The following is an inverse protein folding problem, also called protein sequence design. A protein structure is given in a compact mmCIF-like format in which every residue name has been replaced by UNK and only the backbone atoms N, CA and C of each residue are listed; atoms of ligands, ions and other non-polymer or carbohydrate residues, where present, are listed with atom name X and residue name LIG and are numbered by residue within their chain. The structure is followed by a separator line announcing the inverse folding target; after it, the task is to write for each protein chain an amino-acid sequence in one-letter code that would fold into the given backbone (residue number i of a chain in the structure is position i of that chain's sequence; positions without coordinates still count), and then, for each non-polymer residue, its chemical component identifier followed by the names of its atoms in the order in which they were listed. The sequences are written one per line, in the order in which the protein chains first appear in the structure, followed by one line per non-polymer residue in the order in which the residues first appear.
data_IF_926300741680
#
_entry.id   IF_926300741680
#
_cell.length_a   1.000
_cell.length_b   1.000
_cell.length_c   1.000
_cell.angle_alpha   90.00
_cell.angle_beta   90.00
_cell.angle_gamma   90.00
#
_symmetry.space_group_name_H-M   'P 1'
#
loop_
_entity.id
_entity.type
_entity.pdbx_description
1 polymer ?
#
# COMPACT_ATOMS: atom_id res chain seq x y z
N UNK A 1 -58.68 -2.04 11.82
CA UNK A 1 -57.85 -0.76 12.54
C UNK A 1 -56.29 -1.71 12.14
N UNK A 2 -56.31 -2.84 11.93
CA UNK A 2 -55.31 -3.64 11.82
C UNK A 2 -53.87 -3.89 10.79
N UNK A 3 -54.33 -3.12 9.55
CA UNK A 3 -53.69 -2.78 8.79
C UNK A 3 -52.18 -1.58 9.29
N UNK A 4 -52.65 -0.50 9.22
CA UNK A 4 -51.31 0.73 9.93
C UNK A 4 -50.59 0.21 11.30
N UNK A 5 -50.83 -1.04 11.92
CA UNK A 5 -49.73 -1.90 13.23
C UNK A 5 -48.97 -2.86 12.35
N UNK A 6 -48.85 -2.88 11.30
CA UNK A 6 -48.25 -4.25 10.59
C UNK A 6 -47.19 -2.72 9.71
N UNK A 7 -47.67 -2.01 9.08
CA UNK A 7 -46.81 -1.30 8.33
C UNK A 7 -45.84 -0.55 9.21
N UNK A 8 -46.41 -0.24 10.28
CA UNK A 8 -45.18 0.57 11.33
C UNK A 8 -44.38 -0.21 11.88
N UNK A 9 -45.17 -1.38 12.35
CA UNK A 9 -43.85 -2.66 13.23
C UNK A 9 -42.69 -3.24 12.19
N UNK A 10 -43.40 -3.25 10.72
CA UNK A 10 -42.17 -3.79 9.43
C UNK A 10 -40.93 -2.73 9.27
N UNK A 11 -42.31 -1.27 9.77
CA UNK A 11 -40.53 0.43 9.02
C UNK A 11 -39.99 0.23 10.84
N UNK A 12 -40.66 0.13 11.57
CA UNK A 12 -39.33 0.10 12.87
C UNK A 12 -38.52 -1.40 12.75
N UNK A 13 -38.92 -1.77 12.61
CA UNK A 13 -37.72 -3.00 12.52
C UNK A 13 -36.93 -2.71 11.39
N UNK A 14 -37.15 -1.97 10.44
CA UNK A 14 -35.79 -1.51 9.39
C UNK A 14 -34.95 -0.96 9.95
N UNK A 15 -35.28 0.04 10.76
CA UNK A 15 -34.17 1.10 11.04
C UNK A 15 -33.55 0.41 12.65
N UNK A 16 -34.08 -1.07 13.34
CA UNK A 16 -33.46 -1.04 14.10
C UNK A 16 -32.15 -1.80 14.12
N UNK A 17 -30.95 -1.38 15.12
CA UNK A 17 -30.01 -1.45 14.42
C UNK A 17 -29.01 -1.02 13.33
N UNK A 18 -29.98 -0.13 12.25
CA UNK A 18 -29.31 0.03 11.38
C UNK A 18 -27.87 0.80 10.96
N UNK A 19 -27.81 1.50 11.92
CA UNK A 19 -26.37 2.37 11.85
C UNK A 19 -25.25 1.67 12.25
N UNK A 20 -24.91 0.44 12.78
CA UNK A 20 -24.38 -0.85 13.48
C UNK A 20 -24.20 -1.69 12.08
N UNK A 21 -25.47 -1.85 11.72
CA UNK A 21 -25.24 -3.01 10.38
C UNK A 21 -24.72 -2.75 9.49
N UNK A 22 -24.93 -0.96 9.25
CA UNK A 22 -24.31 -0.36 7.96
C UNK A 22 -22.98 -0.30 8.13
N UNK A 23 -22.27 0.10 9.01
CA UNK A 23 -20.78 0.27 9.62
C UNK A 23 -20.68 -1.12 9.30
N UNK A 24 -20.95 -2.39 9.75
CA UNK A 24 -20.77 -3.82 9.90
C UNK A 24 -19.91 -4.46 8.31
N UNK A 25 -21.39 -3.90 7.95
CA UNK A 25 -21.29 -4.18 5.71
C UNK A 25 -20.54 -3.34 5.78
N UNK A 26 -20.27 -2.28 5.80
CA UNK A 26 -19.21 -1.42 5.23
C UNK A 26 -17.47 -1.94 5.32
N UNK A 27 -17.63 -2.47 6.60
CA UNK A 27 -16.15 -2.91 6.89
C UNK A 27 -15.78 -4.41 6.17
N UNK A 28 -16.73 -5.12 6.33
CA UNK A 28 -16.89 -6.56 6.12
C UNK A 28 -16.68 -6.52 4.32
N UNK A 29 -17.32 -5.33 3.65
CA UNK A 29 -16.59 -5.29 1.87
C UNK A 29 -15.31 -4.90 2.09
N UNK A 30 -14.59 -4.22 2.66
CA UNK A 30 -13.75 -3.72 2.70
C UNK A 30 -12.36 -4.40 3.09
N UNK A 31 -12.78 -5.76 3.74
CA UNK A 31 -12.01 -6.79 4.40
C UNK A 31 -11.53 -7.43 2.89
N UNK A 32 -11.76 -7.55 1.66
CA UNK A 32 -11.94 -8.41 0.76
C UNK A 32 -10.29 -7.73 0.26
N UNK A 33 -10.15 -6.26 0.14
CA UNK A 33 -8.84 -5.70 -0.59
C UNK A 33 -7.47 -6.43 0.36
N UNK A 34 -7.57 -6.50 1.46
CA UNK A 34 -6.02 -6.70 2.50
C UNK A 34 -5.87 -8.03 2.38
N UNK A 35 -7.31 -8.78 1.79
CA UNK A 35 -7.36 -10.35 2.13
C UNK A 35 -6.58 -10.45 0.43
N UNK A 36 -6.74 -10.08 -0.71
CA UNK A 36 -6.87 -10.15 -1.73
C UNK A 36 -4.53 -9.86 -2.03
N UNK A 37 -4.93 -8.69 -1.13
CA UNK A 37 -2.94 -8.25 -0.93
C UNK A 37 -2.73 -9.24 -0.78
N UNK A 38 -2.70 -9.68 0.53
CA UNK A 38 -1.79 -10.71 1.50
C UNK A 38 -1.75 -11.83 0.69
N UNK A 39 -2.71 -12.48 -0.36
CA UNK A 39 -2.22 -13.65 -1.21
C UNK A 39 -1.42 -13.08 -2.32
N UNK A 40 -1.36 -11.97 -2.86
CA UNK A 40 -0.66 -11.44 -3.85
C UNK A 40 0.45 -11.61 -3.56
N UNK A 41 1.10 -10.72 -1.86
CA UNK A 41 2.17 -11.23 -1.29
C UNK A 41 2.84 -12.22 -0.90
N UNK A 42 1.84 -13.48 -0.76
CA UNK A 42 2.04 -15.31 -0.22
C UNK A 42 2.41 -15.26 -2.31
N UNK A 43 2.39 -15.11 -2.94
CA UNK A 43 2.53 -15.78 -4.29
C UNK A 43 3.60 -15.04 -4.47
N UNK A 44 3.63 -13.57 -4.62
CA UNK A 44 5.06 -13.27 -4.80
C UNK A 44 6.26 -13.61 -3.94
N UNK A 45 6.33 -14.32 -2.96
CA UNK A 45 7.24 -14.84 -1.70
C UNK A 45 7.44 -16.13 -2.56
N UNK A 46 6.72 -17.21 -3.67
CA UNK A 46 7.02 -18.41 -3.84
C UNK A 46 7.46 -18.30 -4.89
N UNK A 47 7.03 -17.07 -5.98
CA UNK A 47 7.14 -17.24 -7.46
C UNK A 47 8.26 -16.56 -7.74
N UNK A 48 9.16 -15.65 -6.62
CA UNK A 48 10.48 -15.31 -6.47
C UNK A 48 11.18 -15.81 -5.48
N UNK A 49 12.67 -16.42 -5.81
CA UNK A 49 13.53 -16.50 -4.71
C UNK A 49 13.91 -15.46 -3.66
N UNK A 50 13.04 -15.30 -3.32
CA UNK A 50 13.50 -13.91 -2.39
C UNK A 50 14.09 -14.54 -0.82
N UNK A 51 13.96 -15.57 -0.27
CA UNK A 51 14.46 -16.22 0.68
C UNK A 51 15.76 -16.54 0.16
N UNK A 52 16.10 -17.12 -0.48
CA UNK A 52 17.47 -17.30 -0.74
C UNK A 52 18.15 -16.09 -1.42
N UNK A 53 17.97 -15.01 -1.43
CA UNK A 53 18.31 -13.52 -1.48
C UNK A 53 19.19 -13.27 -0.19
N UNK A 54 18.17 -13.44 0.62
CA UNK A 54 18.08 -12.68 2.26
C UNK A 54 19.59 -13.87 2.84
N UNK A 55 19.13 -15.49 2.52
CA UNK A 55 20.19 -16.71 3.68
C UNK A 55 21.19 -17.29 1.99
N UNK A 56 21.47 -16.58 1.48
CA UNK A 56 22.32 -17.60 0.67
C UNK A 56 22.83 -18.51 1.16
N UNK A 57 23.14 -19.64 0.50
CA UNK A 57 23.58 -20.89 1.17
C UNK A 57 24.58 -21.06 0.55
N UNK A 58 25.40 -21.53 1.72
CA UNK A 58 26.97 -21.59 2.17
C UNK A 58 27.21 -22.81 1.00
N UNK A 59 28.25 -22.82 0.29
CA UNK A 59 28.80 -23.77 -1.02
C UNK A 59 29.31 -24.82 -0.21
N UNK A 60 29.43 -26.00 -0.46
CA UNK A 60 29.83 -27.00 0.67
C UNK A 60 31.24 -27.35 -0.79
N UNK A 61 31.23 -26.96 -1.52
CA UNK A 61 32.02 -27.45 -3.01
C UNK A 61 32.47 -26.11 -3.93
N UNK A 62 33.35 -25.36 -3.70
CA UNK A 62 33.46 -24.20 -4.50
C UNK A 62 33.38 -24.27 -5.79
N UNK A 63 33.99 -25.80 -6.50
CA UNK A 63 34.24 -26.24 -7.73
C UNK A 63 32.80 -26.51 -8.57
N UNK A 64 31.75 -26.91 -8.00
CA UNK A 64 30.39 -27.43 -8.62
C UNK A 64 29.45 -26.29 -8.56
N UNK A 65 29.90 -25.41 -9.31
CA UNK A 65 28.55 -24.03 -9.91
C UNK A 65 27.35 -24.72 -10.20
N UNK A 66 27.25 -25.63 -11.19
CA UNK A 66 26.43 -26.61 -11.90
C UNK A 66 25.43 -27.44 -11.20
N UNK A 67 26.27 -27.89 -10.13
CA UNK A 67 24.79 -28.63 -9.31
C UNK A 67 24.18 -27.63 -8.37
N UNK A 68 24.80 -26.50 -7.94
CA UNK A 68 23.89 -25.59 -7.10
C UNK A 68 23.04 -25.09 -8.04
N UNK A 69 23.44 -24.73 -9.25
CA UNK A 69 22.25 -23.89 -10.49
C UNK A 69 21.28 -25.22 -10.88
N UNK A 70 21.35 -26.59 -10.68
CA UNK A 70 20.52 -27.15 -10.82
C UNK A 70 19.74 -27.83 -9.98
N UNK A 71 20.06 -27.21 -8.51
CA UNK A 71 19.35 -27.31 -7.47
C UNK A 71 18.39 -26.24 -7.10
N UNK A 72 18.43 -24.89 -7.72
CA UNK A 72 17.92 -23.95 -7.81
C UNK A 72 18.58 -22.85 -6.41
N UNK A 73 19.93 -23.52 -5.87
CA UNK A 73 20.71 -22.49 -5.46
C UNK A 73 21.24 -21.48 -5.66
N UNK A 74 20.91 -20.30 -6.29
CA UNK A 74 21.32 -19.79 -7.13
C UNK A 74 22.19 -18.45 -6.32
N UNK A 75 22.08 -18.44 -5.09
CA UNK A 75 22.91 -17.26 -4.08
C UNK A 75 23.37 -18.43 -3.10
N UNK A 76 24.53 -17.86 -3.48
CA UNK A 76 25.48 -19.14 -2.61
C UNK A 76 26.48 -17.65 -2.07
N UNK A 77 26.86 -18.30 -0.71
CA UNK A 77 27.85 -17.40 -0.12
C UNK A 77 29.38 -18.83 0.00
N UNK A 78 30.04 -18.33 -1.28
CA UNK A 78 31.12 -19.33 -1.45
C UNK A 78 32.70 -18.69 -0.69
N UNK A 79 33.65 -19.30 -0.51
CA UNK A 79 35.00 -19.39 0.23
C UNK A 79 36.18 -19.66 -1.22
N UNK A 80 36.47 -18.59 -1.55
CA UNK A 80 37.78 -19.16 -2.39
C UNK A 80 39.05 -18.99 -2.72
N UNK A 81 40.07 -20.02 -3.21
CA UNK A 81 41.26 -20.15 -2.11
C UNK A 81 41.80 -20.05 -3.88
N UNK A 82 42.94 -19.61 -4.04
CA UNK A 82 44.06 -19.35 -4.98
C UNK A 82 43.52 -18.57 -6.56
N UNK A 83 42.65 -17.70 -6.05
CA UNK A 83 42.23 -16.95 -7.43
C UNK A 83 43.40 -16.20 -8.17
N UNK A 84 43.70 -16.47 -9.42
CA UNK A 84 44.28 -15.46 -10.78
C UNK A 84 43.64 -14.64 -10.94
N UNK A 85 43.79 -12.96 -11.25
CA UNK A 85 43.41 -12.09 -12.38
C UNK A 85 43.88 -12.67 -13.60
N UNK A 86 42.31 -12.83 -14.46
CA UNK A 86 42.36 -13.41 -15.79
C UNK A 86 42.37 -11.88 -17.00
N UNK A 87 42.92 -10.95 -16.56
CA UNK A 87 42.81 -9.65 -17.42
C UNK A 87 41.50 -8.78 -17.56
N UNK A 88 40.87 -9.75 -17.63
CA UNK A 88 38.98 -9.54 -17.84
C UNK A 88 38.32 -8.61 -17.12
N UNK A 89 37.61 -7.71 -17.42
CA UNK A 89 36.82 -6.73 -16.50
C UNK A 89 35.50 -7.05 -17.10
N UNK A 90 34.41 -6.74 -16.30
CA UNK A 90 32.88 -6.37 -16.54
C UNK A 90 32.53 -5.37 -16.61
N UNK A 91 31.92 -5.22 -17.38
CA UNK A 91 31.20 -3.17 -17.10
C UNK A 91 29.64 -2.97 -17.23
N UNK A 92 29.40 -2.02 -16.51
CA UNK A 92 28.09 -1.81 -16.85
C UNK A 92 27.97 -0.10 -16.83
N UNK A 93 27.79 -0.08 -17.96
CA UNK A 93 27.61 1.46 -18.86
C UNK A 93 29.02 1.66 -19.02
N UNK A 94 29.40 2.86 -18.53
CA UNK A 94 30.77 2.79 -18.35
C UNK A 94 31.74 2.82 -17.45
N UNK A 95 31.39 2.48 -16.32
CA UNK A 95 31.97 1.95 -14.85
C UNK A 95 32.64 0.18 -15.12
N UNK A 96 33.34 0.20 -14.52
CA UNK A 96 34.16 -1.31 -13.85
C UNK A 96 32.88 -2.05 -12.69
N UNK A 97 32.26 -3.15 -12.99
CA UNK A 97 31.03 -3.65 -12.39
C UNK A 97 32.05 -4.91 -11.74
N UNK A 98 33.30 -5.35 -12.22
CA UNK A 98 33.85 -6.10 -11.89
C UNK A 98 34.73 -6.76 -12.56
N UNK A 99 35.71 -7.74 -12.09
CA UNK A 99 37.00 -8.04 -12.49
C UNK A 99 36.67 -9.44 -12.93
N UNK A 100 37.26 -10.57 -13.56
CA UNK A 100 37.01 -12.00 -14.34
C UNK A 100 38.25 -12.49 -13.16
N UNK A 101 38.19 -13.44 -12.40
CA UNK A 101 39.50 -14.25 -11.58
C UNK A 101 39.22 -15.63 -12.35
N UNK A 102 39.85 -16.64 -12.35
CA UNK A 102 40.03 -17.97 -12.34
C UNK A 102 40.54 -18.72 -11.38
N UNK A 103 40.13 -19.67 -10.88
CA UNK A 103 41.06 -20.73 -9.83
C UNK A 103 40.67 -22.02 -10.39
N UNK A 104 42.18 -23.14 -10.76
CA UNK A 104 42.10 -23.94 -10.85
C UNK A 104 42.03 -25.20 -9.40
N UNK A 105 40.72 -26.42 -9.31
CA UNK A 105 40.80 -27.49 -8.51
C UNK A 105 40.96 -28.77 -9.09
N UNK A 106 42.17 -29.43 -9.28
CA UNK A 106 42.67 -30.26 -10.18
C UNK A 106 42.50 -30.18 -11.47
N UNK A 107 41.50 -30.95 -12.14
CA UNK A 107 41.32 -30.77 -13.37
C UNK A 107 40.18 -29.43 -13.62
N UNK A 108 39.71 -29.13 -13.03
CA UNK A 108 38.70 -28.30 -13.11
C UNK A 108 39.05 -26.72 -12.96
N UNK A 109 38.15 -25.56 -14.14
CA UNK A 109 38.70 -24.32 -13.55
C UNK A 109 37.47 -23.94 -13.65
N UNK A 110 37.24 -23.09 -12.45
CA UNK A 110 35.97 -22.37 -12.27
C UNK A 110 36.03 -20.68 -12.40
N UNK A 111 35.80 -20.20 -12.78
CA UNK A 111 35.95 -18.70 -12.95
C UNK A 111 34.55 -17.57 -12.23
N UNK A 112 35.04 -16.82 -11.63
CA UNK A 112 34.33 -16.06 -10.25
C UNK A 112 34.64 -14.46 -10.89
N UNK A 113 33.70 -13.91 -10.75
CA UNK A 113 33.52 -12.44 -11.07
C UNK A 113 33.46 -11.38 -9.84
N UNK A 114 34.61 -10.83 -9.28
CA UNK A 114 34.42 -10.53 -8.32
C UNK A 114 34.16 -8.87 -8.30
N UNK A 115 33.61 -7.93 -7.17
CA UNK A 115 33.18 -6.07 -7.38
C UNK A 115 34.42 -5.89 -6.86
N UNK A 116 34.36 -4.36 -7.56
CA UNK A 116 36.08 -3.94 -7.36
C UNK A 116 36.25 -3.79 -5.87
N UNK A 117 35.20 -3.58 -4.87
CA UNK A 117 35.13 -3.46 -3.73
C UNK A 117 35.89 -4.53 -3.04
N UNK A 118 35.69 -6.12 -3.63
CA UNK A 118 36.00 -6.96 -2.83
C UNK A 118 37.81 -7.66 -3.61
N UNK A 119 38.22 -6.98 -4.57
CA UNK A 119 39.69 -7.43 -5.22
C UNK A 119 40.25 -6.20 -5.04
N UNK A 120 40.04 -4.76 -4.40
CA UNK A 120 40.93 -3.84 -4.36
C UNK A 120 41.33 -3.79 -5.90
N UNK A 121 40.18 -3.53 -6.63
CA UNK A 121 40.79 -3.18 -8.11
C UNK A 121 42.08 -3.60 -8.96
N UNK A 122 41.88 -4.86 -9.21
CA UNK A 122 42.06 -6.02 -9.85
C UNK A 122 43.50 -6.55 -9.57
N UNK A 123 43.57 -6.85 -8.04
CA UNK A 123 44.82 -7.59 -7.38
C UNK A 123 45.36 -8.91 -8.88
N UNK A 124 46.72 -9.23 -9.06
CA UNK A 124 47.31 -9.96 -9.50
C UNK A 124 46.76 -11.50 -9.06
N UNK A 125 46.83 -11.73 -8.06
CA UNK A 125 46.25 -12.65 -7.12
C UNK A 125 45.60 -12.62 -6.14
N UNK A 126 44.69 -14.21 -5.46
CA UNK A 126 43.84 -13.58 -3.70
C UNK A 126 44.23 -14.70 -3.52
N UNK A 127 44.69 -14.83 -2.57
CA UNK A 127 45.68 -16.32 -1.68
C UNK A 127 44.08 -16.46 -1.31
N UNK A 128 42.90 -15.80 -0.47
CA UNK A 128 41.85 -16.67 -0.01
C UNK A 128 40.76 -15.43 -0.10
N UNK A 129 39.62 -15.25 -0.38
CA UNK A 129 38.58 -14.62 -0.42
C UNK A 129 36.72 -15.02 0.00
N UNK A 130 36.30 -14.79 0.95
CA UNK A 130 34.84 -15.09 1.24
C UNK A 130 34.08 -14.16 0.40
N UNK A 131 32.99 -14.49 -0.38
CA UNK A 131 32.01 -13.59 -1.42
C UNK A 131 30.52 -14.51 -1.60
N UNK A 132 29.59 -13.20 -1.62
CA UNK A 132 28.59 -13.90 -1.89
C UNK A 132 27.82 -13.38 -3.04
N UNK A 133 27.76 -14.20 -3.87
CA UNK A 133 27.60 -14.22 -5.01
C UNK A 133 26.08 -15.17 -5.61
N UNK A 134 25.63 -14.89 -6.90
CA UNK A 134 25.09 -15.51 -7.77
C UNK A 134 25.56 -16.13 -9.21
N UNK A 135 25.36 -17.77 -8.58
CA UNK A 135 25.79 -18.20 -10.05
C UNK A 135 24.66 -18.25 -10.82
N UNK A 136 25.68 -17.95 -12.46
CA UNK A 136 24.69 -17.10 -13.75
C UNK A 136 25.41 -18.54 -14.67
N UNK A 137 24.49 -18.65 -15.61
CA UNK A 137 24.82 -19.78 -16.99
C UNK A 137 26.02 -18.88 -17.01
N UNK A 138 26.49 -19.18 -18.01
CA UNK A 138 27.60 -18.14 -19.16
C UNK A 138 26.48 -18.30 -20.54
N UNK A 139 26.38 -17.10 -21.11
CA UNK A 139 25.93 -17.08 -22.39
C UNK A 139 27.27 -16.54 -23.91
N UNK A 140 26.96 -16.35 -24.61
CA UNK A 140 27.81 -15.51 -25.74
C UNK A 140 29.08 -15.06 -25.65
N UNK A 141 28.70 -14.29 -24.55
CA UNK A 141 30.03 -13.13 -24.10
C UNK A 141 30.87 -14.18 -22.94
N UNK A 142 30.53 -14.72 -22.26
CA UNK A 142 30.98 -15.77 -21.43
C UNK A 142 31.80 -16.45 -22.20
N UNK A 143 31.16 -17.15 -23.54
CA UNK A 143 32.46 -18.11 -24.31
C UNK A 143 33.49 -17.47 -24.64
N UNK A 144 33.19 -16.28 -25.46
CA UNK A 144 34.12 -15.84 -26.05
C UNK A 144 35.11 -15.11 -24.99
N UNK A 145 35.07 -15.14 -23.53
CA UNK A 145 36.19 -14.90 -22.45
C UNK A 145 36.69 -15.62 -22.61
N UNK A 146 36.06 -17.18 -22.79
CA UNK A 146 36.67 -17.91 -22.47
C UNK A 146 37.37 -18.72 -23.37
N UNK A 147 37.21 -18.06 -24.81
CA UNK A 147 37.86 -18.56 -25.91
C UNK A 147 39.33 -17.00 -25.75
N UNK A 148 39.26 -16.36 -25.22
CA UNK A 148 39.94 -15.02 -25.58
C UNK A 148 41.14 -15.70 -24.19
N UNK A 149 40.78 -16.14 -23.06
CA UNK A 149 41.38 -16.94 -22.05
C UNK A 149 42.36 -17.83 -22.11
N UNK A 150 42.27 -18.56 -23.06
CA UNK A 150 42.43 -19.62 -23.98
C UNK A 150 43.56 -19.22 -24.61
N UNK A 151 43.59 -18.35 -24.99
CA UNK A 151 44.95 -17.26 -26.30
C UNK A 151 45.97 -16.90 -25.58
N UNK A 152 45.19 -16.29 -24.21
CA UNK A 152 47.00 -15.66 -23.58
C UNK A 152 47.32 -16.35 -22.53
N UNK A 153 46.42 -17.59 -21.88
CA UNK A 153 47.31 -18.97 -21.10
C UNK A 153 48.24 -19.51 -22.21
N UNK A 154 48.16 -19.69 -23.31
CA UNK A 154 48.62 -20.57 -24.40
C UNK A 154 48.33 -21.97 -24.05
N UNK A 155 46.88 -22.09 -23.63
CA UNK A 155 45.97 -23.42 -23.67
C UNK A 155 45.08 -23.60 -25.27
N UNK A 156 44.98 -24.94 -25.46
CA UNK A 156 43.75 -24.60 -26.58
C UNK A 156 42.29 -24.87 -26.14
N UNK A 157 41.65 -23.84 -27.24
CA UNK A 157 40.39 -23.14 -27.18
C UNK A 157 39.65 -24.21 -26.58
N UNK A 158 39.59 -25.60 -27.41
CA UNK A 158 39.00 -26.93 -26.72
C UNK A 158 38.95 -26.82 -25.38
N UNK A 159 40.80 -27.60 -25.29
CA UNK A 159 40.82 -27.71 -24.07
C UNK A 159 40.42 -27.16 -22.94
N UNK A 160 40.38 -25.90 -23.06
CA UNK A 160 40.11 -24.49 -21.91
C UNK A 160 38.78 -24.99 -21.41
N UNK A 161 37.68 -24.88 -22.98
CA UNK A 161 35.87 -24.84 -22.68
C UNK A 161 36.03 -26.54 -22.21
N UNK A 162 36.61 -27.52 -22.23
CA UNK A 162 36.44 -28.58 -21.60
C UNK A 162 36.10 -28.62 -20.04
N UNK A 163 37.79 -27.64 -19.95
CA UNK A 163 37.65 -27.84 -18.78
C UNK A 163 36.56 -26.41 -17.47
N UNK A 164 36.81 -25.55 -18.08
CA UNK A 164 35.54 -24.90 -17.28
C UNK A 164 34.26 -24.83 -17.61
N UNK A 165 33.57 -24.72 -16.18
CA UNK A 165 32.63 -24.97 -16.02
C UNK A 165 31.17 -24.00 -17.03
N UNK A 166 30.61 -23.90 -17.55
CA UNK A 166 29.69 -23.42 -18.11
C UNK A 166 28.53 -22.03 -17.19
N UNK A 167 28.96 -22.51 -16.18
CA UNK A 167 28.34 -21.43 -14.89
C UNK A 167 29.75 -20.77 -14.02
N UNK A 168 29.61 -19.72 -13.87
CA UNK A 168 30.26 -19.34 -12.95
C UNK A 168 29.38 -18.31 -11.70
N UNK A 169 30.90 -17.72 -10.95
CA UNK A 169 29.92 -17.01 -9.54
C UNK A 169 30.27 -15.44 -9.81
N UNK A 170 29.10 -14.97 -9.84
CA UNK A 170 28.99 -13.44 -9.94
C UNK A 170 29.08 -12.64 -8.04
N UNK A 171 29.73 -12.11 -7.83
CA UNK A 171 29.20 -11.16 -6.80
C UNK A 171 28.61 -9.70 -7.32
N UNK A 172 28.72 -8.95 -8.12
CA UNK A 172 28.00 -8.18 -8.48
C UNK A 172 26.95 -7.83 -9.40
N UNK A 173 26.32 -9.17 -9.06
CA UNK A 173 25.05 -9.67 -9.71
C UNK A 173 23.99 -10.20 -8.73
N UNK A 174 24.91 -9.92 -7.26
CA UNK A 174 24.25 -10.05 -5.75
C UNK A 174 23.77 -8.97 -5.17
N UNK A 175 22.69 -8.11 -6.20
CA UNK A 175 22.54 -6.97 -5.59
C UNK A 175 21.38 -6.52 -4.27
N UNK A 176 22.45 -6.99 -3.47
CA UNK A 176 22.11 -7.23 -1.53
C UNK A 176 21.27 -5.46 -1.19
N UNK A 177 21.62 -4.61 -1.87
CA UNK A 177 21.57 -2.79 -1.26
C UNK A 177 20.13 -2.62 -1.99
N UNK A 178 19.61 -2.89 -3.36
CA UNK A 178 17.99 -3.24 -3.72
C UNK A 178 17.40 -4.38 -3.08
N UNK A 179 17.77 -4.87 -2.81
CA UNK A 179 16.80 -6.16 -2.32
C UNK A 179 16.67 -6.10 -1.11
N UNK A 180 17.66 -5.87 -0.22
CA UNK A 180 17.12 -4.98 1.62
C UNK A 180 16.14 -4.12 1.15
N UNK A 181 16.07 -3.13 0.24
CA UNK A 181 15.02 -1.88 -0.06
C UNK A 181 14.17 -2.55 -0.14
N UNK A 182 13.51 -3.38 -1.72
CA UNK A 182 12.82 -4.54 -1.73
C UNK A 182 11.95 -4.90 -0.51
N UNK A 183 12.56 -5.51 0.22
CA UNK A 183 12.27 -6.59 1.74
C UNK A 183 11.61 -5.62 2.41
N UNK A 184 12.06 -4.51 3.17
CA UNK A 184 11.91 -3.54 4.13
C UNK A 184 10.31 -3.05 3.03
N UNK A 185 10.24 -2.42 2.07
CA UNK A 185 8.84 -2.93 1.26
C UNK A 185 8.23 -3.38 1.58
N UNK A 186 7.99 -4.63 1.44
CA UNK A 186 7.91 -6.28 1.44
C UNK A 186 6.87 -6.43 2.69
N UNK A 187 7.62 -6.52 3.98
CA UNK A 187 7.16 -6.68 5.19
C UNK A 187 6.45 -5.17 5.66
N UNK A 188 6.53 -3.79 5.23
CA UNK A 188 6.12 -2.78 5.87
C UNK A 188 4.61 -2.81 4.67
N UNK A 189 4.60 -2.99 3.97
CA UNK A 189 2.97 -3.18 3.05
C UNK A 189 2.63 -4.55 4.03
N UNK A 190 3.04 -6.00 4.14
CA UNK A 190 2.37 -7.23 4.54
C UNK A 190 2.11 -6.17 6.09
N UNK A 191 2.52 -5.87 7.19
CA UNK A 191 2.56 -4.95 8.33
C UNK A 191 1.15 -4.50 8.17
N UNK A 192 1.22 -3.73 7.42
CA UNK A 192 0.17 -2.50 7.16
C UNK A 192 -1.01 -2.85 6.45
N UNK A 193 -1.02 -4.22 6.00
CA UNK A 193 -2.39 -4.92 5.16
C UNK A 193 -2.67 -6.06 6.43
N UNK A 194 -2.04 -6.52 7.37
CA UNK A 194 -2.37 -7.78 8.67
C UNK A 194 -3.19 -6.42 9.81
N UNK A 195 -2.50 -5.19 9.57
CA UNK A 195 -3.14 -4.19 10.75
C UNK A 195 -4.67 -3.70 10.23
N UNK A 196 -4.35 -2.98 9.19
CA UNK A 196 -6.42 -3.24 8.71
C UNK A 196 -6.97 -4.36 8.49
N UNK A 197 -6.38 -5.53 8.14
CA UNK A 197 -7.35 -6.57 8.76
C UNK A 197 -7.66 -7.21 9.98
N UNK A 198 -6.83 -7.00 10.92
CA UNK A 198 -7.30 -6.53 11.90
C UNK A 198 -8.16 -5.58 12.71
N UNK A 199 -7.87 -4.25 12.36
CA UNK A 199 -8.75 -3.17 12.56
C UNK A 199 -10.43 -3.44 11.89
N UNK A 200 -10.64 -3.86 10.30
CA UNK A 200 -11.60 -3.74 10.50
C UNK A 200 -12.35 -5.28 10.80
N UNK A 201 -11.57 -6.12 11.09
CA UNK A 201 -12.41 -7.28 12.31
C UNK A 201 -12.94 -6.52 13.21
N UNK A 202 -11.55 -5.98 14.09
CA UNK A 202 -12.65 -5.23 15.06
C UNK A 202 -13.52 -4.17 15.11
N UNK A 203 -13.36 -3.24 14.48
CA UNK A 203 -14.52 -2.76 13.72
C UNK A 203 -15.82 -3.23 12.92
N UNK A 204 -15.64 -4.84 12.99
CA UNK A 204 -17.35 -5.85 12.46
C UNK A 204 -17.86 -6.18 13.68
N UNK A 205 -16.62 -6.52 14.83
CA UNK A 205 -16.95 -7.01 15.45
C UNK A 205 -17.39 -6.05 16.72
N UNK A 206 -17.15 -4.73 16.90
CA UNK A 206 -17.12 -3.74 17.87
C UNK A 206 -17.18 -2.06 17.32
N UNK A 207 -18.83 -2.08 16.72
CA UNK A 207 -19.11 -1.25 15.59
C UNK A 207 -18.66 0.60 16.81
N UNK A 208 -18.86 0.42 17.75
CA UNK A 208 -18.07 1.63 18.57
C UNK A 208 -17.18 2.21 18.31
N UNK A 209 -16.05 1.17 17.99
CA UNK A 209 -15.02 1.81 17.78
C UNK A 209 -14.69 2.26 16.25
N UNK A 210 -15.11 2.24 15.52
CA UNK A 210 -14.84 2.73 14.20
C UNK A 210 -14.60 4.01 13.97
N UNK A 211 -13.93 4.73 13.38
CA UNK A 211 -13.86 5.94 13.09
C UNK A 211 -15.07 6.90 12.99
N UNK A 212 -15.92 6.73 12.35
CA UNK A 212 -17.37 7.54 12.44
C UNK A 212 -17.59 7.38 13.99
N UNK A 213 -17.60 6.17 14.65
CA UNK A 213 -18.12 6.73 15.83
C UNK A 213 -16.62 7.58 17.00
N UNK A 214 -15.62 6.88 16.41
CA UNK A 214 -14.68 7.68 17.45
C UNK A 214 -14.52 8.95 17.77
N UNK A 215 -15.43 9.34 15.96
CA UNK A 215 -15.31 10.95 16.02
C UNK A 215 -16.41 11.66 16.76
N UNK A 216 -17.13 10.86 17.92
CA UNK A 216 -18.08 10.94 18.98
C UNK A 216 -17.14 11.81 19.76
N UNK A 217 -16.07 10.83 20.24
CA UNK A 217 -15.81 11.45 21.13
C UNK A 217 -15.07 12.37 21.60
N UNK A 218 -15.16 13.43 20.62
CA UNK A 218 -14.65 14.71 21.39
C UNK A 218 -16.42 15.51 21.64
N UNK A 219 -17.64 15.01 22.26
CA UNK A 219 -18.91 15.24 22.31
C UNK A 219 -19.61 14.85 23.41
N UNK A 220 -18.77 13.76 23.77
CA UNK A 220 -19.27 12.56 24.57
C UNK A 220 -18.53 11.19 24.80
N UNK A 221 -18.94 10.32 25.35
CA UNK A 221 -19.00 8.54 25.00
C UNK A 221 -19.57 8.03 23.54
N UNK A 222 -18.41 7.66 22.87
CA UNK A 222 -19.12 6.78 21.82
C UNK A 222 -19.93 6.02 21.48
N UNK A 223 -19.79 5.03 22.70
CA UNK A 223 -21.03 4.12 22.63
C UNK A 223 -22.51 4.36 23.07
N UNK A 224 -22.59 5.23 23.98
CA UNK A 224 -23.66 6.17 24.14
C UNK A 224 -24.37 6.61 23.31
N UNK A 225 -23.39 7.46 22.67
CA UNK A 225 -24.04 8.58 21.62
C UNK A 225 -24.59 7.53 20.42
N UNK A 226 -23.75 6.40 20.03
CA UNK A 226 -24.45 5.62 19.36
C UNK A 226 -25.39 5.01 19.40
N UNK A 227 -25.48 4.49 20.72
CA UNK A 227 -26.90 3.58 21.51
C UNK A 227 -27.90 4.49 21.07
N UNK A 228 -27.93 6.11 21.49
CA UNK A 228 -29.04 7.23 21.17
C UNK A 228 -29.10 7.50 19.72
N UNK A 229 -28.12 7.73 19.15
CA UNK A 229 -28.49 7.75 17.53
C UNK A 229 -29.67 6.53 17.08
N UNK A 230 -29.12 5.30 17.41
CA UNK A 230 -29.57 3.83 17.08
C UNK A 230 -31.24 4.01 17.47
N UNK A 231 -31.67 4.71 18.77
CA UNK A 231 -32.88 4.25 19.22
C UNK A 231 -33.89 5.67 18.51
N UNK A 232 -32.69 6.51 18.52
CA UNK A 232 -33.63 7.93 17.45
C UNK A 232 -34.36 7.27 16.55
N UNK A 233 -33.19 6.72 15.47
CA UNK A 233 -33.46 6.05 14.02
C UNK A 233 -34.25 5.10 14.06
N UNK A 234 -34.34 4.40 14.84
CA UNK A 234 -35.36 3.10 15.05
C UNK A 234 -36.90 3.90 15.60
N UNK A 235 -36.77 5.00 15.92
CA UNK A 235 -38.43 5.56 16.35
C UNK A 235 -38.78 6.31 14.86
N UNK A 236 -38.20 6.36 14.07
CA UNK A 236 -38.34 7.52 12.65
C UNK A 236 -37.77 8.23 12.59
N UNK A 237 -36.81 8.78 11.43
CA UNK A 237 -36.00 9.81 11.44
C UNK A 237 -37.22 10.82 10.91
N UNK A 238 -36.53 12.20 11.43
CA UNK A 238 -37.56 13.07 11.00
C UNK A 238 -37.53 13.00 9.15
N UNK A 239 -36.37 13.06 8.45
CA UNK A 239 -36.30 12.97 7.41
C UNK A 239 -34.94 12.34 6.86
N UNK A 240 -34.63 11.35 5.54
CA UNK A 240 -34.47 10.18 5.03
C UNK A 240 -34.53 10.37 3.43
N UNK A 241 -33.20 10.34 3.13
CA UNK A 241 -32.70 9.95 1.99
C UNK A 241 -32.37 8.68 1.43
N UNK A 242 -31.52 8.26 0.76
CA UNK A 242 -31.36 7.17 0.40
C UNK A 242 -29.78 6.69 1.75
N UNK A 243 -29.28 7.67 1.86
CA UNK A 243 -27.55 7.78 2.59
C UNK A 243 -27.83 8.26 3.83
N UNK A 244 -28.73 9.33 4.05
CA UNK A 244 -28.59 10.29 4.77
C UNK A 244 -30.01 10.75 5.55
N UNK A 245 -29.84 10.59 7.10
CA UNK A 245 -30.61 10.19 7.60
C UNK A 245 -30.50 11.70 9.45
N UNK A 246 -31.31 12.71 9.42
CA UNK A 246 -31.53 13.32 10.26
C UNK A 246 -32.82 12.71 11.51
N UNK A 247 -32.15 12.78 12.81
CA UNK A 247 -33.29 12.55 13.75
C UNK A 247 -33.46 13.39 14.76
N UNK A 248 -33.98 13.56 15.91
CA UNK A 248 -34.26 14.66 16.96
C UNK A 248 -32.64 15.39 17.15
N UNK A 249 -31.76 14.87 17.55
CA UNK A 249 -30.64 14.86 17.90
C UNK A 249 -28.78 14.96 17.15
N UNK A 250 -29.38 13.86 15.87
CA UNK A 250 -28.24 13.50 15.06
C UNK A 250 -28.42 14.14 13.71
N UNK A 251 -27.79 14.26 13.27
CA UNK A 251 -26.95 13.77 11.22
C UNK A 251 -26.43 12.70 11.21
N UNK A 252 -26.96 11.64 10.37
CA UNK A 252 -26.47 10.32 10.08
C UNK A 252 -26.48 10.30 8.94
N UNK A 253 -25.10 9.48 8.37
CA UNK A 253 -24.45 9.54 6.82
C UNK A 253 -24.13 8.02 7.33
N UNK A 254 -24.48 6.90 6.41
CA UNK A 254 -24.98 5.43 5.90
C UNK A 254 -24.12 5.27 4.51
N UNK A 255 -23.49 6.10 3.91
CA UNK A 255 -23.10 5.88 2.62
C UNK A 255 -22.19 4.74 2.38
N UNK A 256 -22.14 3.94 1.03
CA UNK A 256 -20.56 3.05 0.52
C UNK A 256 -19.76 3.61 0.76
N UNK A 257 -19.45 5.09 0.66
CA UNK A 257 -18.39 6.17 0.51
C UNK A 257 -17.76 6.13 2.01
N UNK A 258 -18.30 6.46 3.24
CA UNK A 258 -18.25 6.12 4.39
C UNK A 258 -19.52 6.81 5.25
N UNK A 259 -19.38 6.14 6.78
CA UNK A 259 -20.56 6.65 7.64
C UNK A 259 -20.51 7.76 8.61
N UNK A 260 -20.58 8.38 8.84
CA UNK A 260 -20.61 9.82 10.39
C UNK A 260 -21.45 9.71 10.68
N UNK A 261 -21.72 10.28 12.24
CA UNK A 261 -22.51 10.11 13.13
C UNK A 261 -22.23 12.02 13.53
N UNK A 262 -23.09 12.87 13.77
CA UNK A 262 -22.94 14.46 14.41
C UNK A 262 -24.02 14.71 15.14
N UNK A 263 -23.69 14.79 16.28
CA UNK A 263 -25.12 15.76 16.96
C UNK A 263 -25.24 17.15 16.22
N UNK A 264 -26.49 17.59 15.86
CA UNK A 264 -26.83 18.67 15.13
C UNK A 264 -26.65 20.07 15.93
N UNK A 265 -26.32 20.04 16.92
CA UNK A 265 -25.55 21.07 17.79
C UNK A 265 -24.63 21.47 17.64
N UNK A 266 -23.81 20.36 17.20
CA UNK A 266 -22.81 20.82 17.28
C UNK A 266 -21.87 21.09 15.78
N UNK A 267 -23.15 21.01 14.96
CA UNK A 267 -23.16 21.91 13.05
C UNK A 267 -22.86 23.33 13.04
N UNK A 268 -21.79 23.58 12.36
CA UNK A 268 -21.27 24.90 12.62
C UNK A 268 -21.57 25.43 11.23
N UNK A 269 -21.24 24.55 9.87
CA UNK A 269 -21.10 25.14 8.87
C UNK A 269 -21.81 24.09 7.69
N UNK A 270 -22.87 23.89 6.70
CA UNK A 270 -23.47 23.39 5.81
C UNK A 270 -23.04 23.83 4.27
N UNK A 271 -22.93 23.30 3.39
CA UNK A 271 -22.35 23.70 2.02
C UNK A 271 -22.46 22.52 0.88
N UNK A 272 -22.82 22.86 -0.26
CA UNK A 272 -22.70 22.11 -1.37
C UNK A 272 -21.27 22.37 -2.34
N UNK A 273 -21.17 20.83 -2.93
CA UNK A 273 -20.43 21.63 -4.11
C UNK A 273 -21.06 20.40 -5.48
N UNK A 274 -21.17 21.01 -6.45
CA UNK A 274 -21.41 20.15 -7.60
C UNK A 274 -19.83 20.14 -8.40
N UNK A 275 -19.64 18.67 -8.69
CA UNK A 275 -18.36 18.39 -9.23
C UNK A 275 -18.84 17.60 -10.66
N UNK A 276 -18.40 18.40 -11.73
CA UNK A 276 -18.64 18.41 -13.21
C UNK A 276 -17.48 16.95 -13.44
N UNK A 277 -18.06 16.05 -13.75
CA UNK A 277 -16.93 14.92 -14.33
C UNK A 277 -16.74 14.84 -15.77
N UNK A 278 -15.72 14.94 -16.63
CA UNK A 278 -15.21 14.90 -17.87
C UNK A 278 -14.86 13.43 -18.02
N UNK A 279 -14.90 12.88 -19.07
CA UNK A 279 -14.20 11.51 -19.59
C UNK A 279 -13.77 12.28 -21.37
N UNK A 280 -12.26 12.43 -21.15
CA UNK A 280 -11.62 13.14 -22.45
C UNK A 280 -12.69 14.60 -22.74
N UNK A 281 -12.88 14.65 -23.93
CA UNK A 281 -13.17 16.03 -23.94
C UNK A 281 -14.98 16.56 -24.02
N UNK A 282 -15.52 15.52 -23.52
CA UNK A 282 -17.21 15.53 -23.23
C UNK A 282 -17.32 15.64 -21.68
N UNK A 283 -18.94 16.28 -21.00
CA UNK A 283 -19.18 16.33 -20.07
C UNK A 283 -20.08 15.39 -19.72
N UNK A 284 -19.79 14.35 -18.72
CA UNK A 284 -20.11 13.28 -18.94
C UNK A 284 -21.68 13.11 -17.45
N UNK A 285 -21.42 13.88 -16.40
CA UNK A 285 -22.43 14.32 -15.34
C UNK A 285 -22.06 15.18 -14.12
N UNK A 286 -23.10 15.63 -13.58
CA UNK A 286 -22.61 16.10 -12.28
C UNK A 286 -23.20 15.33 -11.15
N UNK A 287 -22.14 15.08 -10.03
CA UNK A 287 -22.43 14.61 -8.59
C UNK A 287 -22.23 16.00 -7.62
N UNK A 288 -23.06 15.94 -6.70
CA UNK A 288 -23.28 16.75 -5.79
C UNK A 288 -22.40 16.29 -4.28
N UNK A 289 -22.10 17.18 -3.61
CA UNK A 289 -21.76 16.48 -2.17
C UNK A 289 -21.77 17.41 -1.36
N UNK A 290 -22.44 17.16 -0.02
CA UNK A 290 -22.38 18.27 0.73
C UNK A 290 -21.58 17.78 1.76
N UNK A 291 -21.17 19.15 2.36
CA UNK A 291 -19.81 19.06 3.39
C UNK A 291 -20.46 19.74 4.45
N UNK A 292 -20.12 18.79 5.77
CA UNK A 292 -20.68 19.71 6.89
C UNK A 292 -19.61 19.64 7.84
N UNK A 293 -19.38 20.74 8.29
CA UNK A 293 -18.41 21.27 9.19
C UNK A 293 -19.07 21.29 10.98
N UNK A 294 -18.49 20.78 11.36
CA UNK A 294 -18.51 20.94 12.69
C UNK A 294 -17.63 21.61 13.83
N UNK A 295 -18.20 21.32 15.38
CA UNK A 295 -17.09 22.00 16.27
C UNK A 295 -16.09 20.90 16.41
N UNK A 296 -14.83 21.34 16.99
CA UNK A 296 -13.76 20.44 17.20
C UNK A 296 -13.16 19.82 15.84
N UNK A 297 -13.08 20.68 14.58
CA UNK A 297 -12.40 20.11 13.72
C UNK A 297 -12.67 19.22 12.95
N UNK A 298 -14.25 18.36 13.16
CA UNK A 298 -14.56 17.92 12.29
C UNK A 298 -15.41 18.58 11.44
N UNK A 299 -14.90 17.41 9.93
CA UNK A 299 -15.37 17.76 8.94
C UNK A 299 -16.29 16.37 8.13
N UNK A 300 -16.89 16.43 7.66
CA UNK A 300 -17.90 15.28 7.14
C UNK A 300 -18.59 15.70 5.66
N UNK A 301 -18.19 14.68 4.79
CA UNK A 301 -18.56 15.24 3.31
C UNK A 301 -19.10 13.48 2.90
N UNK A 302 -20.47 14.57 2.37
CA UNK A 302 -21.66 13.07 1.42
C UNK A 302 -21.56 13.53 0.25
N UNK A 303 -20.69 12.91 -0.30
CA UNK A 303 -20.47 12.58 -1.81
C UNK A 303 -21.76 11.76 -2.53
N UNK A 304 -21.64 11.79 -4.11
CA UNK A 304 -22.68 11.44 -4.86
C UNK A 304 -24.03 11.42 -4.62
N UNK A 305 -24.42 12.28 -3.93
CA UNK A 305 -25.97 12.59 -3.79
C UNK A 305 -26.83 13.27 -5.13
N UNK A 306 -28.06 13.28 -4.75
CA UNK A 306 -29.10 14.22 -5.61
C UNK A 306 -28.66 15.65 -4.96
N UNK A 307 -28.77 16.49 -5.83
CA UNK A 307 -29.27 18.13 -5.86
C UNK A 307 -30.39 18.06 -4.53
N UNK A 308 -31.43 17.17 -5.12
CA UNK A 308 -32.96 17.67 -4.12
C UNK A 308 -32.56 16.70 -2.60
N UNK A 309 -32.04 16.03 -2.81
CA UNK A 309 -31.39 15.73 -1.10
C UNK A 309 -30.68 16.44 -0.37
N UNK A 310 -29.80 16.98 -1.13
CA UNK A 310 -28.40 17.88 -0.28
C UNK A 310 -29.37 19.21 -0.02
N UNK A 311 -30.58 19.91 -0.78
CA UNK A 311 -30.79 20.69 -0.32
C UNK A 311 -32.06 20.38 0.32
N UNK A 312 -32.99 19.74 0.54
CA UNK A 312 -33.91 19.20 1.53
C UNK A 312 -33.11 18.93 2.94
N UNK A 313 -31.92 18.57 3.07
CA UNK A 313 -31.10 18.16 4.41
C UNK A 313 -30.52 19.32 4.73
N UNK A 314 -30.03 20.27 3.77
CA UNK A 314 -29.81 21.89 4.26
C UNK A 314 -30.56 22.64 4.72
N UNK A 315 -32.03 22.36 3.87
CA UNK A 315 -32.94 23.41 5.13
C UNK A 315 -33.51 22.77 6.27
N UNK A 316 -33.46 21.68 6.08
CA UNK A 316 -33.87 21.17 7.99
C UNK A 316 -32.95 21.15 8.38
N UNK A 317 -31.57 21.66 8.76
CA UNK A 317 -30.63 21.88 9.43
C UNK A 317 -30.89 22.88 10.04
N UNK A 318 -30.85 23.93 8.71
CA UNK A 318 -30.99 25.30 9.02
C UNK A 318 -32.30 25.62 9.89
N UNK A 319 -33.49 25.09 9.53
CA UNK A 319 -34.70 25.29 10.58
C UNK A 319 -34.07 24.34 11.96
N UNK A 320 -33.70 23.67 12.22
CA UNK A 320 -33.20 22.50 13.60
C UNK A 320 -32.57 23.71 14.17
N UNK A 321 -31.07 23.98 13.64
CA UNK A 321 -30.63 25.23 14.41
C UNK A 321 -30.01 26.22 13.63
N UNK A 322 -30.84 27.45 13.86
CA UNK A 322 -30.61 28.31 13.23
C UNK A 322 -28.83 29.35 13.43
N UNK A 323 -27.83 28.52 14.13
CA UNK A 323 -26.40 28.94 14.17
C UNK A 323 -25.68 28.35 13.24
N UNK A 324 -26.33 27.34 12.57
CA UNK A 324 -25.74 27.15 11.51
C UNK A 324 -25.56 27.60 9.99
N UNK A 325 -24.17 28.08 9.89
CA UNK A 325 -23.94 28.95 8.36
C UNK A 325 -24.53 28.16 7.51
N UNK A 326 -25.21 28.89 6.21
CA UNK A 326 -25.18 28.02 5.08
C UNK A 326 -24.93 28.55 3.68
N UNK A 327 -24.56 27.79 3.09
CA UNK A 327 -23.59 28.25 1.43
C UNK A 327 -22.60 28.26 1.55
N UNK A 328 -21.73 28.29 0.56
CA UNK A 328 -20.26 28.34 0.47
C UNK A 328 -20.32 30.22 0.36
N UNK A 329 -19.53 30.55 1.19
CA UNK A 329 -19.14 32.04 0.72
C UNK A 329 -18.07 31.90 1.76
N UNK A 330 -17.04 33.28 1.60
CA UNK A 330 -15.93 34.09 2.06
C UNK A 330 -16.23 33.92 3.60
N UNK A 331 -17.57 34.85 3.96
CA UNK A 331 -17.77 35.31 4.95
C UNK A 331 -18.03 34.24 6.06
N UNK A 332 -18.38 32.93 5.75
CA UNK A 332 -18.86 31.46 6.12
C UNK A 332 -17.71 31.02 6.59
N UNK A 333 -16.67 30.98 5.92
CA UNK A 333 -15.23 30.49 5.72
C UNK A 333 -14.91 31.04 7.34
N UNK A 334 -14.49 32.35 7.33
CA UNK A 334 -13.61 33.41 7.89
C UNK A 334 -14.63 32.94 9.49
N UNK A 335 -15.80 33.16 9.41
CA UNK A 335 -16.07 33.03 10.88
C UNK A 335 -16.14 31.28 11.44
N UNK A 336 -16.68 30.72 10.52
CA UNK A 336 -15.60 29.27 10.97
C UNK A 336 -14.43 29.03 11.69
N UNK A 337 -13.12 29.96 10.67
CA UNK A 337 -12.16 29.84 11.20
C UNK A 337 -12.15 30.62 12.46
N UNK A 338 -12.49 31.64 12.70
CA UNK A 338 -12.70 32.37 13.81
C UNK A 338 -13.35 31.65 15.12
N UNK A 339 -14.14 30.93 15.35
CA UNK A 339 -15.06 29.84 15.76
C UNK A 339 -14.16 28.68 16.30
N UNK A 340 -13.68 28.06 15.12
CA UNK A 340 -12.41 27.10 15.84
C UNK A 340 -11.18 27.11 16.36
N UNK A 341 -10.41 28.60 15.66
CA UNK A 341 -9.05 29.12 16.00
C UNK A 341 -8.19 28.49 15.01
N UNK A 342 -8.60 27.61 14.01
CA UNK A 342 -7.22 27.07 12.92
C UNK A 342 -8.13 27.39 11.55
N UNK A 343 -7.29 27.67 10.55
CA UNK A 343 -7.89 28.07 9.09
C UNK A 343 -8.63 26.60 8.67
N UNK A 344 -9.30 26.58 7.80
CA UNK A 344 -9.74 25.75 7.05
C UNK A 344 -9.02 25.57 5.80
N UNK A 345 -8.45 23.54 5.98
CA UNK A 345 -7.83 23.44 4.61
C UNK A 345 -8.38 24.09 3.56
N UNK A 346 -9.24 24.50 3.14
CA UNK A 346 -9.88 25.36 1.87
C UNK A 346 -8.88 25.85 1.13
N UNK A 347 -7.38 26.61 1.68
CA UNK A 347 -6.95 27.31 0.57
C UNK A 347 -6.16 26.46 -0.39
N UNK A 348 -5.69 25.12 0.56
CA UNK A 348 -4.90 24.30 -0.52
C UNK A 348 -6.12 23.91 -1.49
N UNK A 349 -7.02 23.62 -1.43
CA UNK A 349 -7.57 23.51 -2.74
C UNK A 349 -7.61 24.73 -3.44
N UNK A 350 -8.15 25.78 -2.99
CA UNK A 350 -7.92 27.01 -3.88
C UNK A 350 -6.65 27.12 -4.46
N UNK A 351 -5.78 27.21 -3.92
CA UNK A 351 -4.09 27.31 -4.41
C UNK A 351 -4.04 26.69 -5.31
N UNK A 352 -4.02 25.63 -5.32
CA UNK A 352 -4.14 24.08 -6.73
C UNK A 352 -5.00 24.63 -7.99
N UNK A 353 -5.92 25.49 -7.96
CA UNK A 353 -6.28 25.87 -9.12
C UNK A 353 -6.19 27.38 -9.67
N UNK A 354 -5.39 27.66 -8.99
CA UNK A 354 -4.45 28.83 -9.81
C UNK A 354 -3.08 28.39 -10.17
N UNK A 355 -2.81 27.46 -10.29
CA UNK A 355 -2.02 27.03 -10.86
C UNK A 355 -2.56 25.85 -12.32
#
# INVERSE_FOLDING_TARGET
MTGKNLYTKHMINNYEHYITRNIRSFYKRRLFSPIVYLILLAILWFAFPLGDIIFPVKLQDDTNFEAAYKSSDRYVKAEFEDLYFSGYTSKKGSDINGYYYYCMHGDSCSIVLLSPSTCEEGLPSIDKVDAVGKIIKGKDNYSKLIVNLSHDIDWTSKGLSETVSNYYFSEPDYHLRSTIILFVFYFATMAYSLLCLILYILYIRFPFLAPACQNLIVYGHPRQMLEEAEEELATLPQLATEDMFITEHYFILTSPYGNAIVPIKEILWIYKYSTLHKILWYHFSISYTLHISANKHLYIHCPKNTKSDIDGIMDYLAEANHNILVGFSEENRLKVEEIQGKPLHIERLLARKKK
#
